data_IF_739399329092
#
_entry.id   IF_739399329092
#
_cell.length_a   1.000
_cell.length_b   1.000
_cell.length_c   1.000
_cell.angle_alpha   90.00
_cell.angle_beta   90.00
_cell.angle_gamma   90.00
#
_symmetry.space_group_name_H-M   'P 1'
#
loop_
_entity.id
_entity.type
_entity.pdbx_description
1 polymer ?
#
# COMPACT_ATOMS: atom_id res chain seq x y z
N UNK A 1 31.81 44.00 -0.36
CA UNK A 1 31.74 42.70 -1.04
C UNK A 1 31.65 41.83 -0.02
N UNK A 2 31.06 41.43 0.94
CA UNK A 2 29.12 41.20 0.67
C UNK A 2 29.19 40.03 1.73
N UNK A 3 28.17 40.49 2.66
CA UNK A 3 27.49 39.72 3.78
C UNK A 3 26.47 38.40 2.96
N UNK A 4 26.93 37.54 2.64
CA UNK A 4 25.47 36.93 2.03
C UNK A 4 25.63 35.77 2.78
N UNK A 5 24.82 35.37 4.41
CA UNK A 5 23.86 34.81 4.73
C UNK A 5 24.56 33.27 5.18
N UNK A 6 24.39 33.08 6.41
CA UNK A 6 24.21 32.70 7.75
C UNK A 6 22.85 31.82 6.74
N UNK A 7 23.19 30.04 7.20
CA UNK A 7 22.17 29.02 6.52
C UNK A 7 23.03 28.56 7.56
N UNK A 8 22.82 28.53 9.22
CA UNK A 8 22.63 27.40 9.73
C UNK A 8 21.30 27.76 10.05
N UNK A 9 20.56 26.63 9.83
CA UNK A 9 19.51 26.11 10.20
C UNK A 9 19.82 24.93 11.11
N UNK A 10 19.57 24.24 12.54
CA UNK A 10 18.85 23.46 12.55
C UNK A 10 17.31 22.76 12.38
N UNK A 11 17.07 22.18 11.31
CA UNK A 11 15.66 21.65 11.98
C UNK A 11 16.28 20.12 12.11
N UNK A 12 16.29 19.79 13.19
CA UNK A 12 16.20 18.38 13.55
C UNK A 12 14.64 18.30 13.84
N UNK A 13 14.06 17.29 13.04
CA UNK A 13 13.30 16.47 13.24
C UNK A 13 13.47 14.95 12.29
N UNK A 14 14.09 14.08 12.91
CA UNK A 14 12.89 13.38 13.72
C UNK A 14 11.97 12.89 12.64
N UNK A 15 12.55 12.40 11.57
CA UNK A 15 11.53 11.41 10.38
C UNK A 15 12.59 10.45 10.13
N UNK A 16 12.59 9.45 10.80
CA UNK A 16 12.69 8.25 10.42
C UNK A 16 12.60 7.83 9.12
N UNK A 17 12.99 7.62 8.26
CA UNK A 17 12.13 7.43 6.86
C UNK A 17 12.85 5.48 6.83
N UNK A 18 12.02 4.75 7.69
CA UNK A 18 12.63 3.66 7.64
C UNK A 18 12.36 3.50 6.14
N UNK A 19 12.67 2.28 6.12
CA UNK A 19 12.58 1.32 4.83
C UNK A 19 11.38 1.22 4.20
N UNK A 20 10.74 1.52 4.64
CA UNK A 20 9.22 1.64 4.05
C UNK A 20 9.63 1.67 2.32
N UNK A 21 9.28 0.20 2.22
CA UNK A 21 9.41 -0.47 0.73
C UNK A 21 7.74 0.82 0.41
N UNK A 22 8.55 1.63 -0.64
CA UNK A 22 7.51 2.68 -1.21
C UNK A 22 6.13 2.17 -1.46
N UNK A 23 5.04 2.05 -0.51
CA UNK A 23 3.82 1.34 -0.69
C UNK A 23 3.43 2.18 -1.85
N UNK A 24 3.27 3.24 -2.29
CA UNK A 24 2.94 3.66 -3.79
C UNK A 24 3.75 3.20 -4.58
N UNK A 25 5.00 2.54 -4.62
CA UNK A 25 5.27 2.11 -6.03
C UNK A 25 5.12 -0.25 -5.94
N UNK A 26 4.48 -0.17 -4.72
CA UNK A 26 4.43 -1.76 -4.94
C UNK A 26 2.75 -1.60 -5.02
N UNK A 27 2.08 -1.04 -4.64
CA UNK A 27 0.66 -0.63 -4.87
C UNK A 27 0.16 -0.73 -5.64
N UNK A 28 0.91 0.02 -7.01
CA UNK A 28 1.43 0.40 -8.34
C UNK A 28 1.80 -0.79 -9.14
N UNK A 29 1.70 -1.76 -8.27
CA UNK A 29 1.97 -3.09 -8.93
C UNK A 29 0.41 -3.81 -8.76
N UNK A 30 -0.60 -3.28 -8.31
CA UNK A 30 -1.98 -3.63 -7.90
C UNK A 30 -2.81 -2.47 -9.06
N UNK A 31 -2.16 -1.79 -9.98
CA UNK A 31 -3.00 -1.43 -10.88
C UNK A 31 -4.08 -2.47 -11.47
N UNK A 32 -3.20 -3.32 -11.85
CA UNK A 32 -4.44 -4.54 -13.05
C UNK A 32 -5.58 -4.86 -12.01
N UNK A 33 -5.64 -4.88 -10.77
CA UNK A 33 -6.44 -5.33 -9.76
C UNK A 33 -7.79 -4.03 -9.45
N UNK A 34 -7.30 -3.09 -10.17
CA UNK A 34 -8.19 -2.12 -9.61
C UNK A 34 -9.75 -2.00 -9.87
N UNK A 35 -9.84 -2.68 -11.35
CA UNK A 35 -11.01 -3.22 -12.17
C UNK A 35 -12.07 -3.73 -10.97
N UNK A 36 -11.11 -5.03 -10.51
CA UNK A 36 -12.09 -5.87 -9.63
C UNK A 36 -12.17 -5.09 -8.41
N UNK A 37 -11.33 -4.25 -7.78
CA UNK A 37 -11.29 -3.53 -6.72
C UNK A 37 -12.76 -1.99 -6.38
N UNK A 38 -12.62 -2.14 -7.35
CA UNK A 38 -13.34 -0.79 -7.73
C UNK A 38 -15.21 -1.16 -7.98
N UNK A 39 -15.11 -2.80 -8.13
CA UNK A 39 -16.54 -3.22 -8.62
C UNK A 39 -16.58 -3.14 -9.88
N UNK A 40 -16.06 -2.69 -10.84
CA UNK A 40 -15.87 -2.59 -12.66
C UNK A 40 -16.01 -4.02 -12.65
N UNK A 41 -15.09 -4.93 -12.13
CA UNK A 41 -14.94 -6.23 -12.95
C UNK A 41 -15.45 -7.26 -12.03
N UNK A 42 -16.26 -8.04 -12.20
CA UNK A 42 -16.66 -9.29 -11.23
C UNK A 42 -15.57 -9.91 -10.26
N UNK A 43 -14.33 -10.44 -11.49
CA UNK A 43 -13.19 -11.42 -11.39
C UNK A 43 -11.91 -10.07 -11.66
N UNK A 44 -10.67 -10.90 -10.51
CA UNK A 44 -9.59 -10.41 -11.05
C UNK A 44 -8.85 -11.25 -12.08
N UNK A 45 -8.03 -10.42 -12.62
CA UNK A 45 -6.81 -11.07 -14.05
C UNK A 45 -5.61 -11.97 -13.24
N UNK A 46 -5.22 -12.66 -14.35
CA UNK A 46 -4.15 -13.27 -13.67
C UNK A 46 -3.11 -12.44 -13.14
N UNK A 47 -2.30 -11.40 -13.88
CA UNK A 47 -1.69 -10.35 -13.87
C UNK A 47 -1.96 -9.72 -12.34
N UNK A 48 -3.23 -9.32 -12.02
CA UNK A 48 -3.81 -8.89 -10.89
C UNK A 48 -3.30 -9.99 -10.05
N UNK A 49 -3.52 -11.26 -10.06
CA UNK A 49 -3.53 -12.44 -8.85
C UNK A 49 -1.62 -12.71 -8.69
N UNK A 50 -1.16 -12.28 -9.89
CA UNK A 50 0.60 -12.73 -9.73
C UNK A 50 0.82 -11.78 -9.32
N UNK A 51 0.93 -10.08 -9.36
CA UNK A 51 1.10 -9.22 -8.62
C UNK A 51 0.84 -8.90 -7.18
N UNK A 52 -0.53 -9.36 -6.93
CA UNK A 52 -0.98 -9.55 -5.28
C UNK A 52 0.00 -10.48 -4.18
N UNK A 53 0.26 -11.37 -5.17
CA UNK A 53 1.40 -12.41 -4.45
C UNK A 53 2.76 -12.08 -4.40
N UNK A 54 3.27 -10.92 -5.03
CA UNK A 54 4.35 -10.45 -4.89
C UNK A 54 4.44 -9.96 -4.07
N UNK A 55 3.38 -8.77 -4.10
CA UNK A 55 2.86 -7.84 -2.63
C UNK A 55 2.98 -8.42 -1.61
N UNK A 56 2.44 -9.41 -1.30
CA UNK A 56 2.35 -9.95 0.19
C UNK A 56 3.63 -10.59 0.26
N UNK A 57 4.65 -11.20 -0.50
CA UNK A 57 5.86 -11.70 0.15
C UNK A 57 6.72 -10.51 -0.03
N UNK A 58 6.38 -9.40 -0.66
CA UNK A 58 7.74 -8.36 -0.84
C UNK A 58 7.36 -7.29 0.61
N UNK A 59 5.78 -6.97 0.38
CA UNK A 59 5.40 -5.67 1.31
C UNK A 59 4.28 -6.23 1.84
N UNK A 60 4.10 -7.19 3.15
CA UNK A 60 2.32 -7.74 3.08
C UNK A 60 1.66 -6.41 4.26
N UNK A 61 3.06 -5.24 5.22
CA UNK A 61 2.38 -4.19 5.66
C UNK A 61 1.69 -3.26 4.88
N UNK A 62 2.72 -3.01 3.45
CA UNK A 62 1.50 -2.08 2.39
C UNK A 62 0.10 -2.66 2.19
N UNK A 63 0.09 -3.92 1.74
CA UNK A 63 -1.58 -4.57 1.38
C UNK A 63 -2.05 -4.49 2.60
N UNK A 64 -1.57 -4.38 3.94
CA UNK A 64 -2.57 -4.08 5.01
C UNK A 64 -3.05 -2.62 4.80
N UNK A 65 -2.55 -1.96 4.96
CA UNK A 65 -2.96 -0.12 5.32
C UNK A 65 -3.69 -0.53 3.53
N UNK A 66 -3.68 -0.65 2.77
CA UNK A 66 -4.40 -0.99 1.76
C UNK A 66 -5.89 -1.62 2.27
N UNK A 67 -5.59 -2.80 2.54
CA UNK A 67 -6.92 -3.53 3.19
C UNK A 67 -7.77 -2.89 4.67
N UNK A 68 -6.94 -2.13 5.32
CA UNK A 68 -7.48 -1.12 6.40
C UNK A 68 -8.31 -0.11 5.95
N UNK A 69 -8.75 0.35 4.32
CA UNK A 69 -8.88 1.63 4.12
C UNK A 69 -7.99 2.56 3.73
N UNK A 70 -6.62 2.22 3.67
CA UNK A 70 -5.55 3.20 2.87
C UNK A 70 -5.76 3.18 1.14
N UNK A 71 -6.96 2.36 0.61
CA UNK A 71 -6.88 2.90 -0.68
C UNK A 71 -7.25 4.01 -0.75
N UNK A 72 -8.20 4.59 -0.53
CA UNK A 72 -8.61 5.84 -0.57
C UNK A 72 -7.23 7.08 -0.58
N UNK A 73 -6.93 6.50 0.75
CA UNK A 73 -5.49 7.75 1.11
C UNK A 73 -4.10 7.38 -0.30
N UNK A 74 -4.35 6.41 -0.99
CA UNK A 74 -3.48 6.30 -2.17
C UNK A 74 -4.05 6.48 -3.74
N UNK A 75 -5.31 7.33 -3.68
CA UNK A 75 -6.24 7.97 -4.67
C UNK A 75 -6.59 6.79 -5.62
N UNK A 76 -7.14 5.33 -4.74
CA UNK A 76 -7.58 4.65 -5.69
C UNK A 76 -9.15 5.17 -6.12
N UNK A 77 -9.99 5.05 -7.16
CA UNK A 77 -10.99 5.75 -7.43
C UNK A 77 -11.94 4.36 -7.30
N UNK A 78 -12.86 4.93 -6.60
CA UNK A 78 -14.60 3.71 -6.31
C UNK A 78 -13.67 2.90 -5.71
N UNK A 79 -12.70 3.09 -4.78
CA UNK A 79 -11.94 1.80 -3.70
C UNK A 79 -13.21 0.78 -2.96
N UNK A 80 -13.57 -0.22 -3.47
CA UNK A 80 -14.56 -0.90 -2.47
C UNK A 80 -13.85 -2.05 -1.39
N UNK A 81 -13.54 -1.57 -0.05
CA UNK A 81 -12.94 -2.14 0.73
C UNK A 81 -13.38 -3.32 0.92
N UNK A 82 -14.31 -3.97 0.65
CA UNK A 82 -14.80 -5.18 0.76
C UNK A 82 -14.48 -6.16 -0.26
N UNK A 83 -14.41 -5.57 -1.65
CA UNK A 83 -13.47 -6.21 -2.62
C UNK A 83 -12.43 -6.31 -2.54
N UNK A 84 -11.81 -5.62 -1.70
CA UNK A 84 -10.19 -5.32 -1.82
C UNK A 84 -9.76 -6.47 -0.64
N UNK A 85 -10.88 -6.69 0.59
CA UNK A 85 -10.43 -7.88 1.12
C UNK A 85 -11.05 -9.54 0.70
N UNK A 86 -11.76 -9.27 -0.41
CA UNK A 86 -12.31 -10.83 -1.26
C UNK A 86 -10.80 -11.05 -1.97
N UNK A 87 -10.72 -10.01 -2.74
CA UNK A 87 -9.06 -10.57 -3.33
C UNK A 87 -8.19 -11.60 -2.99
N UNK A 88 -7.74 -11.63 -1.78
CA UNK A 88 -6.83 -12.83 -1.72
C UNK A 88 -7.50 -13.86 -1.71
N UNK A 89 -8.54 -14.05 -1.35
CA UNK A 89 -9.00 -15.25 -1.60
C UNK A 89 -10.05 -15.69 -3.23
N UNK A 90 -10.46 -14.75 -3.62
CA UNK A 90 -10.38 -14.55 -5.22
C UNK A 90 -9.35 -14.94 -6.25
N UNK A 91 -7.91 -14.70 -5.77
CA UNK A 91 -6.57 -15.28 -6.65
C UNK A 91 -6.07 -15.94 -5.61
N UNK A 92 -6.68 -16.85 -4.54
CA UNK A 92 -6.32 -18.08 -4.13
C UNK A 92 -4.53 -17.80 -3.38
N UNK A 93 -4.73 -16.82 -3.29
CA UNK A 93 -3.27 -16.28 -2.48
C UNK A 93 -3.38 -15.69 -0.79
N UNK A 94 -2.61 -16.89 -0.14
CA UNK A 94 -2.71 -17.24 1.79
C UNK A 94 -2.54 -15.85 1.64
N UNK A 95 -3.41 -14.89 2.70
CA UNK A 95 -3.04 -13.73 3.39
C UNK A 95 -2.87 -14.15 4.86
N UNK A 96 -2.37 -13.42 5.83
CA UNK A 96 -2.90 -13.56 7.24
C UNK A 96 -4.06 -12.35 7.05
N UNK A 97 -4.94 -12.71 8.13
CA UNK A 97 -6.19 -11.71 8.27
C UNK A 97 -5.75 -10.19 8.45
N UNK A 98 -6.59 -9.56 7.81
CA UNK A 98 -6.21 -8.00 8.22
C UNK A 98 -6.34 -7.40 9.65
N UNK A 99 -6.87 -8.30 10.78
CA UNK A 99 -6.61 -8.44 12.00
C UNK A 99 -5.14 -8.27 12.82
N UNK A 100 -4.28 -9.37 11.75
CA UNK A 100 -2.45 -9.23 11.90
C UNK A 100 -2.10 -8.14 11.91
N UNK A 101 -2.53 -7.52 10.66
CA UNK A 101 -2.00 -5.96 10.36
C UNK A 101 -1.63 -5.31 11.39
N UNK A 102 -2.25 -5.13 12.40
CA UNK A 102 -1.50 -4.13 13.82
C UNK A 102 -0.26 -4.91 14.35
N UNK A 103 0.28 -5.78 13.83
CA UNK A 103 1.49 -6.56 14.65
C UNK A 103 2.59 -5.38 14.08
N UNK A 104 3.06 -4.57 14.33
CA UNK A 104 4.47 -4.15 14.60
C UNK A 104 4.35 -2.04 13.81
N UNK A 105 3.17 -1.82 13.60
CA UNK A 105 3.66 -0.29 13.97
C UNK A 105 4.58 0.26 15.01
N UNK A 106 5.73 0.19 15.21
CA UNK A 106 6.47 1.46 16.15
C UNK A 106 6.40 2.74 16.17
N UNK A 107 5.16 2.99 17.07
CA UNK A 107 4.77 4.72 16.91
C UNK A 107 6.01 5.54 17.55
#
# INVERSE_FOLDING_TARGET
MGIVLLTVQLLWAGGSSAQSLDCSTVLASLTPCLGYISGSDSSPNKTCCSQLDKVVRLSPLCLCQLLSGGGSSFGIPGFNQTRALELPAACNVQTPPVSSCNGKIPS
#
